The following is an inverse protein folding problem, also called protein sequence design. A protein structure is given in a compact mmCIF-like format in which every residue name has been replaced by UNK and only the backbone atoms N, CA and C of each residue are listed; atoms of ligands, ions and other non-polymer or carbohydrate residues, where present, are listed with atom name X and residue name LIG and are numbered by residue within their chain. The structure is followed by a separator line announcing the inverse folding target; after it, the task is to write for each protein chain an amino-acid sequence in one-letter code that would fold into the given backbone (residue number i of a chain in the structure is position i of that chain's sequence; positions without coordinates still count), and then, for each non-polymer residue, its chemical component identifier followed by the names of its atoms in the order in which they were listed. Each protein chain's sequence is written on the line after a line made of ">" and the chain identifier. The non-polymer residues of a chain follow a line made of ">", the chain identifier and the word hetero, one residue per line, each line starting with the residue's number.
data_IF_128671377799
#
_entry.id   IF_128671377799
#
_cell.length_a   1.000
_cell.length_b   1.000
_cell.length_c   1.000
_cell.angle_alpha   90.00
_cell.angle_beta   90.00
_cell.angle_gamma   90.00
#
_symmetry.space_group_name_H-M   'P 1'
#
loop_
_entity.id
_entity.type
_entity.pdbx_description
1 polymer ?
#
# COMPACT_ATOMS: atom_id res chain seq x y z
N UNK A 1 -24.09 17.07 -41.22
CA UNK A 1 -23.66 16.06 -40.20
C UNK A 1 -22.30 15.46 -41.19
N UNK A 2 -21.11 15.09 -40.57
CA UNK A 2 -20.11 14.41 -40.96
C UNK A 2 -19.42 13.36 -40.72
N UNK A 3 -19.72 12.41 -41.85
CA UNK A 3 -19.59 10.85 -41.36
C UNK A 3 -17.88 10.93 -41.45
N UNK A 4 -17.46 10.14 -40.30
CA UNK A 4 -15.71 9.69 -40.39
C UNK A 4 -15.71 8.45 -40.34
N UNK A 5 -15.30 7.21 -41.33
CA UNK A 5 -15.58 6.01 -40.49
C UNK A 5 -13.97 6.01 -40.95
N UNK A 6 -13.85 5.33 -39.70
CA UNK A 6 -12.24 4.90 -39.72
C UNK A 6 -11.99 3.50 -39.55
N UNK A 7 -11.63 2.86 -40.63
CA UNK A 7 -11.36 1.26 -41.09
C UNK A 7 -10.23 0.84 -39.99
N UNK A 8 -10.29 -0.17 -39.12
CA UNK A 8 -8.93 -0.15 -38.90
C UNK A 8 -8.68 -1.83 -39.50
N UNK A 9 -7.30 -2.17 -39.62
CA UNK A 9 -6.71 -3.61 -40.67
C UNK A 9 -6.80 -4.55 -39.52
N UNK A 10 -7.36 -5.73 -39.48
CA UNK A 10 -6.91 -6.91 -38.57
C UNK A 10 -5.85 -7.44 -39.56
N UNK A 11 -4.70 -7.74 -38.04
CA UNK A 11 -3.36 -8.66 -39.16
C UNK A 11 -3.32 -10.23 -37.97
N UNK A 12 -3.74 -10.91 -38.61
CA UNK A 12 -3.53 -12.11 -38.07
C UNK A 12 -2.04 -13.29 -38.83
N UNK A 13 -0.98 -13.81 -37.70
CA UNK A 13 -0.32 -14.42 -38.09
C UNK A 13 0.20 -14.06 -36.79
N UNK A 14 0.69 -15.36 -35.77
CA UNK A 14 0.82 -16.92 -36.50
C UNK A 14 1.22 -17.60 -35.31
N UNK A 15 0.04 -19.00 -35.60
CA UNK A 15 0.33 -19.88 -34.53
C UNK A 15 1.75 -21.06 -34.78
N UNK A 16 2.06 -20.90 -33.49
CA UNK A 16 3.30 -22.37 -33.57
C UNK A 16 3.40 -22.96 -32.15
N UNK A 17 3.18 -24.23 -32.03
CA UNK A 17 3.25 -24.91 -31.00
C UNK A 17 4.58 -26.15 -31.93
N UNK A 18 4.85 -26.62 -31.02
CA UNK A 18 6.00 -27.93 -31.52
C UNK A 18 6.85 -28.11 -30.33
N UNK A 19 6.73 -29.21 -29.58
CA UNK A 19 7.26 -29.84 -28.59
C UNK A 19 8.75 -30.56 -28.79
N UNK A 20 9.15 -30.75 -27.69
CA UNK A 20 10.59 -31.96 -27.37
C UNK A 20 11.52 -32.00 -27.81
N UNK A 21 13.02 -31.81 -27.17
CA UNK A 21 14.25 -32.89 -27.31
C UNK A 21 15.23 -32.80 -26.62
N UNK A 22 15.54 -33.48 -26.36
CA UNK A 22 16.73 -33.97 -24.85
C UNK A 22 17.83 -33.56 -24.75
N UNK A 23 18.31 -33.96 -23.32
CA UNK A 23 19.49 -34.28 -23.02
C UNK A 23 20.66 -33.44 -22.37
N UNK A 24 20.81 -33.23 -20.74
CA UNK A 24 22.03 -32.67 -20.78
C UNK A 24 22.92 -31.57 -20.49
N UNK A 25 22.94 -30.80 -19.36
CA UNK A 25 23.94 -30.58 -18.79
C UNK A 25 24.06 -30.17 -17.42
N UNK A 26 25.58 -30.83 -16.35
CA UNK A 26 25.92 -30.52 -15.42
C UNK A 26 26.24 -29.54 -14.81
N UNK A 27 25.88 -28.18 -14.52
CA UNK A 27 27.00 -27.19 -13.84
C UNK A 27 26.70 -27.15 -12.25
N UNK A 28 28.13 -27.46 -11.53
CA UNK A 28 27.75 -27.42 -10.54
C UNK A 28 27.96 -25.85 -10.60
N UNK A 29 27.05 -25.18 -9.45
CA UNK A 29 27.48 -23.84 -8.92
C UNK A 29 26.87 -23.57 -7.57
N UNK A 30 28.67 -23.73 -6.85
CA UNK A 30 28.58 -22.65 -5.44
C UNK A 30 27.36 -22.21 -4.60
N UNK A 31 27.04 -22.60 -4.18
CA UNK A 31 25.88 -21.93 -2.86
C UNK A 31 26.56 -20.68 -2.50
N UNK A 32 26.57 -20.07 -3.45
CA UNK A 32 26.92 -18.59 -2.38
C UNK A 32 25.97 -18.35 -1.74
N UNK A 33 26.24 -18.53 -0.32
CA UNK A 33 25.37 -17.83 0.85
C UNK A 33 25.09 -16.14 0.96
N UNK A 34 24.12 -15.83 0.27
CA UNK A 34 23.76 -14.88 0.25
C UNK A 34 23.64 -14.55 2.09
N UNK A 35 24.53 -13.22 2.22
CA UNK A 35 24.91 -13.09 3.91
C UNK A 35 23.94 -11.54 3.60
N UNK A 36 22.94 -11.39 3.40
CA UNK A 36 21.51 -10.57 4.60
C UNK A 36 22.30 -9.99 5.77
N UNK A 37 22.95 -8.88 5.40
CA UNK A 37 23.32 -7.79 6.78
C UNK A 37 21.84 -7.30 7.34
N UNK A 38 21.32 -8.05 8.35
CA UNK A 38 20.25 -7.85 8.50
C UNK A 38 21.13 -5.87 9.79
N UNK A 39 20.69 -5.04 8.87
CA UNK A 39 21.07 -3.69 10.16
C UNK A 39 19.96 -3.87 11.12
N UNK A 40 19.87 -3.93 12.26
CA UNK A 40 19.05 -3.27 13.74
C UNK A 40 19.36 -2.24 14.32
N UNK A 41 18.12 -1.45 14.07
CA UNK A 41 18.00 0.15 14.55
C UNK A 41 17.90 -0.22 16.03
N UNK A 42 18.92 -0.22 16.81
CA UNK A 42 19.02 -0.51 18.23
C UNK A 42 18.31 0.94 19.05
N UNK A 43 18.03 2.05 18.41
CA UNK A 43 17.83 3.15 19.63
C UNK A 43 16.67 3.83 19.23
N UNK A 44 15.28 3.58 19.02
CA UNK A 44 14.51 4.65 18.93
C UNK A 44 13.91 5.47 19.84
N UNK A 45 13.92 7.14 18.99
CA UNK A 45 13.35 8.32 19.75
C UNK A 45 12.16 8.39 20.17
N UNK A 46 11.45 8.45 18.58
CA UNK A 46 9.68 8.65 18.57
C UNK A 46 9.24 7.23 18.05
N UNK A 47 8.01 7.25 18.00
CA UNK A 47 7.34 6.83 16.94
C UNK A 47 5.76 6.68 17.28
N UNK A 48 4.74 5.95 16.62
CA UNK A 48 3.56 6.67 17.00
C UNK A 48 2.52 5.03 16.55
N UNK A 49 1.51 4.53 16.62
CA UNK A 49 0.32 4.25 15.85
C UNK A 49 -0.73 5.22 15.62
N UNK A 50 -0.94 5.24 14.64
CA UNK A 50 -1.76 6.06 13.42
C UNK A 50 -3.03 5.22 12.83
N UNK A 51 -4.36 5.25 13.14
CA UNK A 51 -5.52 5.30 12.83
C UNK A 51 -5.85 6.08 11.50
N UNK A 52 -6.53 5.36 10.37
CA UNK A 52 -6.44 6.34 9.47
C UNK A 52 -8.00 5.53 8.58
N UNK A 53 -8.91 6.48 9.09
CA UNK A 53 -10.34 5.94 8.25
C UNK A 53 -10.74 5.57 6.88
N UNK A 54 -10.67 4.81 6.41
CA UNK A 54 -10.87 4.62 4.32
C UNK A 54 -12.79 3.88 4.40
N UNK A 55 -12.96 4.65 3.43
CA UNK A 55 -14.31 4.46 3.14
C UNK A 55 -14.58 3.76 1.59
N UNK A 56 -14.32 2.49 1.23
CA UNK A 56 -14.48 2.22 -0.07
C UNK A 56 -15.79 1.81 -0.31
N UNK A 57 -16.52 2.46 -0.05
CA UNK A 57 -18.31 2.30 0.22
C UNK A 57 -18.67 3.74 0.56
N UNK A 58 -19.57 4.42 0.06
CA UNK A 58 -20.15 5.32 0.69
C UNK A 58 -21.86 5.36 0.49
N UNK A 59 -22.54 5.65 1.44
CA UNK A 59 -24.15 6.31 1.12
C UNK A 59 -24.39 7.22 0.39
N UNK A 60 -25.32 6.88 -0.77
CA UNK A 60 -25.80 8.59 -1.40
C UNK A 60 -27.25 8.38 -1.85
N UNK A 61 -28.06 7.20 -1.43
CA UNK A 61 -29.28 7.28 -1.70
C UNK A 61 -29.88 6.06 -0.48
N UNK A 62 -31.03 6.37 0.35
CA UNK A 62 -31.76 5.39 1.12
C UNK A 62 -31.56 4.15 0.93
N UNK A 63 -30.48 3.27 1.28
CA UNK A 63 -29.89 1.80 1.75
C UNK A 63 -29.03 1.46 -0.06
N UNK A 64 -28.88 2.44 -0.86
CA UNK A 64 -27.42 2.44 -1.66
C UNK A 64 -26.66 2.97 -1.65
N UNK A 65 -25.31 2.32 -1.67
CA UNK A 65 -24.13 2.25 -1.47
C UNK A 65 -23.59 2.72 -3.16
N UNK A 66 -22.41 3.91 -3.25
CA UNK A 66 -21.53 3.87 -4.28
C UNK A 66 -20.19 3.57 -3.93
N UNK A 67 -19.84 2.84 -4.89
CA UNK A 67 -18.18 2.23 -4.48
C UNK A 67 -17.29 2.87 -4.63
N UNK A 68 -16.19 3.26 -3.96
CA UNK A 68 -14.72 3.94 -3.85
C UNK A 68 -13.71 3.49 -4.34
N UNK A 69 -12.79 3.79 -5.43
CA UNK A 69 -11.56 3.48 -5.08
C UNK A 69 -10.86 4.45 -4.03
N UNK A 70 -9.97 3.48 -2.81
CA UNK A 70 -9.50 4.22 -1.60
C UNK A 70 -8.38 3.45 -1.78
N UNK A 71 -7.00 5.00 -1.63
CA UNK A 71 -5.85 4.66 -1.26
C UNK A 71 -5.43 4.90 -0.35
N UNK A 72 -4.58 4.78 1.09
CA UNK A 72 -3.58 4.77 1.69
C UNK A 72 -2.54 5.81 1.30
N UNK A 73 -2.18 6.94 1.40
CA UNK A 73 -0.88 8.11 1.31
C UNK A 73 -0.70 8.34 2.51
N UNK A 74 0.99 7.98 2.85
CA UNK A 74 1.78 8.08 3.78
C UNK A 74 3.33 9.06 3.43
N UNK A 75 3.47 10.07 4.12
CA UNK A 75 4.21 11.17 3.62
C UNK A 75 5.16 11.62 4.96
N UNK A 76 6.53 11.29 4.51
CA UNK A 76 7.60 11.67 5.39
C UNK A 76 7.52 13.43 5.75
N UNK A 77 7.53 14.14 6.32
CA UNK A 77 7.01 15.85 6.31
C UNK A 77 9.04 16.08 6.93
N UNK A 78 9.31 14.93 7.59
CA UNK A 78 10.73 15.64 8.08
C UNK A 78 11.96 15.80 7.07
N UNK A 79 12.56 17.19 7.06
CA UNK A 79 13.59 17.87 5.76
C UNK A 79 14.89 16.73 5.57
N UNK A 80 15.01 15.94 6.65
CA UNK A 80 16.14 15.54 7.10
C UNK A 80 16.55 14.12 7.18
N UNK A 81 15.48 13.56 7.99
CA UNK A 81 15.49 12.59 8.96
C UNK A 81 14.34 11.37 7.93
N UNK A 82 15.04 10.21 8.09
CA UNK A 82 13.77 9.01 7.58
C UNK A 82 13.21 8.55 9.02
N UNK A 83 12.10 7.74 8.27
CA UNK A 83 11.17 7.50 9.38
C UNK A 83 10.88 6.14 8.70
N UNK A 84 10.59 5.13 9.60
CA UNK A 84 10.70 3.80 9.72
C UNK A 84 9.01 3.53 9.58
N UNK A 85 8.66 2.82 8.88
CA UNK A 85 7.10 2.13 8.86
C UNK A 85 7.89 0.62 8.86
N UNK A 86 6.94 0.25 10.64
CA UNK A 86 7.17 -1.10 11.06
C UNK A 86 5.58 -1.75 10.93
N UNK A 87 4.57 -1.41 10.79
CA UNK A 87 3.29 -2.10 10.45
C UNK A 87 2.30 -1.37 9.14
N UNK A 88 2.18 -2.14 7.94
CA UNK A 88 0.98 -1.48 7.76
C UNK A 88 -0.41 -2.28 7.30
N UNK A 89 -1.46 -2.12 8.76
CA UNK A 89 -2.57 -3.45 8.53
C UNK A 89 -3.77 -2.45 7.89
N UNK A 90 -4.88 -3.40 7.41
CA UNK A 90 -5.96 -2.72 6.72
C UNK A 90 -7.27 -3.99 7.19
N UNK A 91 -7.71 -2.85 7.82
CA UNK A 91 -9.19 -3.64 8.95
C UNK A 91 -10.51 -3.63 7.87
N UNK A 92 -11.79 -4.12 8.43
CA UNK A 92 -13.07 -4.28 7.84
C UNK A 92 -13.83 -3.97 8.80
N UNK A 93 -15.49 -3.58 8.66
CA UNK A 93 -16.23 -2.84 9.61
C UNK A 93 -16.32 -3.73 11.24
N UNK A 94 -15.95 -4.78 11.21
CA UNK A 94 -16.25 -5.85 12.11
C UNK A 94 -14.71 -5.33 12.93
N UNK A 95 -13.97 -4.73 13.09
CA UNK A 95 -12.36 -4.94 13.37
C UNK A 95 -11.53 -5.82 12.81
N UNK A 96 -11.99 -7.01 12.24
CA UNK A 96 -10.88 -7.65 11.45
C UNK A 96 -10.19 -7.49 10.65
N UNK A 97 -9.18 -8.14 10.86
CA UNK A 97 -7.77 -8.10 9.94
C UNK A 97 -7.73 -8.25 8.50
N UNK A 98 -7.74 -7.33 7.36
CA UNK A 98 -8.18 -8.36 5.60
C UNK A 98 -6.77 -8.37 5.04
N UNK A 99 -5.80 -7.26 5.83
CA UNK A 99 -4.44 -7.33 4.88
C UNK A 99 -3.67 -7.03 5.35
N UNK A 100 -2.03 -7.32 5.74
CA UNK A 100 -0.84 -6.67 5.68
C UNK A 100 -0.03 -6.46 4.68
N UNK A 101 0.28 -5.18 4.73
CA UNK A 101 0.85 -4.17 2.98
C UNK A 101 2.01 -4.67 3.51
N UNK A 102 3.13 -4.43 4.22
CA UNK A 102 4.47 -5.06 4.71
C UNK A 102 4.91 -6.05 5.36
N UNK A 103 5.59 -7.19 4.87
CA UNK A 103 5.62 -7.73 6.00
C UNK A 103 6.97 -8.08 6.53
N UNK A 104 7.82 -6.47 6.47
CA UNK A 104 9.24 -6.32 7.05
C UNK A 104 9.41 -4.78 7.51
N UNK A 105 9.98 -4.18 8.90
CA UNK A 105 9.89 -2.93 8.23
C UNK A 105 10.88 -1.82 6.90
N UNK A 106 9.89 -1.14 6.61
CA UNK A 106 10.57 0.12 5.44
C UNK A 106 11.12 1.31 6.07
N UNK A 107 12.08 1.76 5.26
CA UNK A 107 12.63 3.03 5.35
C UNK A 107 11.70 3.32 4.17
N UNK A 108 11.54 5.55 5.17
CA UNK A 108 11.21 5.74 4.34
C UNK A 108 11.73 7.00 4.19
N UNK A 109 12.25 7.36 3.40
CA UNK A 109 13.42 8.52 3.48
C UNK A 109 12.96 10.27 3.73
N UNK A 110 13.57 11.26 3.84
CA UNK A 110 13.13 12.67 4.29
C UNK A 110 12.35 12.95 2.53
N UNK A 111 10.72 13.74 3.11
CA UNK A 111 9.82 13.91 2.45
C UNK A 111 9.70 13.12 1.16
N UNK A 112 9.83 11.81 1.54
CA UNK A 112 9.64 10.24 0.54
C UNK A 112 7.79 10.70 0.92
N UNK A 113 7.07 9.83 -0.02
CA UNK A 113 5.88 9.48 -0.07
C UNK A 113 5.78 7.79 -0.58
N UNK A 114 4.60 7.13 0.18
CA UNK A 114 4.63 5.84 -0.42
C UNK A 114 2.67 5.74 -0.04
N UNK A 115 2.21 4.84 -1.02
CA UNK A 115 0.68 4.77 -1.62
C UNK A 115 0.36 3.29 -1.23
N UNK A 116 -0.87 2.71 -0.34
CA UNK A 116 -1.33 1.33 -0.72
C UNK A 116 -2.77 1.78 -0.95
N UNK A 117 -2.78 0.87 -1.97
CA UNK A 117 -4.34 0.85 -2.49
C UNK A 117 -5.33 -0.18 -1.49
N UNK A 118 -6.04 0.44 -0.87
CA UNK A 118 -6.70 -0.57 -0.43
C UNK A 118 -7.41 -1.68 -0.86
N UNK A 119 -7.89 -3.04 -0.17
CA UNK A 119 -8.31 -3.46 -1.28
C UNK A 119 -9.90 -4.05 -1.18
N UNK A 120 -10.37 -4.04 -2.51
CA UNK A 120 -11.76 -4.23 -2.91
C UNK A 120 -12.74 -4.44 -1.82
N UNK A 121 -13.83 -4.16 -2.28
CA UNK A 121 -15.13 -4.18 -0.97
C UNK A 121 -15.40 -5.53 -1.10
N UNK A 122 -15.21 -6.95 -2.16
CA UNK A 122 -15.14 -8.23 -1.87
C UNK A 122 -14.46 -9.09 -0.94
N UNK A 123 -13.46 -8.65 -0.15
CA UNK A 123 -12.19 -8.66 0.20
C UNK A 123 -12.89 -8.15 2.07
N UNK A 124 -13.34 -7.12 1.99
CA UNK A 124 -13.66 -5.91 3.32
C UNK A 124 -14.79 -6.02 3.44
N UNK A 125 -15.46 -6.32 4.28
CA UNK A 125 -16.95 -5.89 4.76
C UNK A 125 -17.21 -4.66 5.22
N UNK A 126 -18.18 -4.27 4.91
CA UNK A 126 -18.68 -3.15 5.73
C UNK A 126 -18.30 -1.24 4.61
N UNK A 127 -18.85 -0.68 5.69
CA UNK A 127 -18.13 0.85 4.99
C UNK A 127 -17.01 1.63 5.92
N UNK A 128 -17.07 1.22 7.02
CA UNK A 128 -15.81 1.99 7.77
C UNK A 128 -14.86 0.61 7.95
N UNK A 129 -14.20 0.90 6.93
CA UNK A 129 -12.89 0.10 6.95
C UNK A 129 -11.89 1.10 7.66
N UNK A 130 -10.72 0.44 7.74
CA UNK A 130 -9.08 1.58 8.31
C UNK A 130 -8.00 0.74 8.02
N UNK A 131 -6.99 1.70 8.13
CA UNK A 131 -5.01 1.16 8.14
C UNK A 131 -5.15 1.50 9.80
N UNK A 132 -4.41 0.56 10.24
CA UNK A 132 -3.71 0.90 11.42
C UNK A 132 -2.11 1.19 10.93
N UNK A 133 -1.73 2.31 10.96
CA UNK A 133 -0.12 2.41 10.65
C UNK A 133 0.53 2.60 11.63
N UNK A 134 1.83 1.65 12.03
CA UNK A 134 3.09 2.01 12.91
C UNK A 134 3.97 2.46 12.53
N UNK A 135 4.93 3.30 12.72
CA UNK A 135 5.86 3.91 12.64
C UNK A 135 7.17 4.21 13.71
N UNK A 136 8.33 4.13 13.41
CA UNK A 136 9.64 4.78 14.72
C UNK A 136 10.40 5.35 13.48
N UNK A 137 11.24 6.48 14.59
CA UNK A 137 12.27 7.18 13.95
C UNK A 137 13.30 6.94 15.04
N UNK A 138 15.03 6.94 14.35
CA UNK A 138 16.17 6.72 15.23
C UNK A 138 16.23 8.28 15.98
N UNK A 139 15.58 9.42 15.16
CA UNK A 139 15.71 10.69 15.86
C UNK A 139 14.26 11.20 15.84
N UNK A 140 14.42 12.68 17.07
CA UNK A 140 13.29 13.26 17.10
C UNK A 140 12.94 14.01 15.76
N UNK A 141 11.77 13.87 15.19
CA UNK A 141 11.28 13.99 13.79
C UNK A 141 9.83 14.82 14.04
N UNK A 142 9.53 15.49 12.43
CA UNK A 142 8.65 15.90 12.15
C UNK A 142 7.56 14.66 12.04
N UNK A 143 6.14 14.90 12.65
CA UNK A 143 4.93 13.79 12.41
C UNK A 143 4.95 13.35 11.30
N UNK A 144 4.91 12.03 10.69
CA UNK A 144 4.06 12.07 8.98
C UNK A 144 2.80 12.54 9.08
N UNK A 145 2.37 12.40 7.84
CA UNK A 145 0.98 13.07 7.20
C UNK A 145 0.63 11.56 6.74
N UNK A 146 -0.73 10.84 6.94
CA UNK A 146 -1.19 10.04 6.60
C UNK A 146 -2.49 10.23 6.34
N UNK A 147 -3.29 9.98 5.19
CA UNK A 147 -4.27 10.81 4.65
C UNK A 147 -4.99 9.07 3.54
N UNK A 148 -6.31 8.71 3.98
CA UNK A 148 -6.98 8.08 3.12
C UNK A 148 -7.30 8.76 1.60
N UNK A 149 -7.12 8.73 0.40
CA UNK A 149 -7.71 9.01 -0.61
C UNK A 149 -8.59 8.35 -1.01
N UNK A 150 -10.00 8.88 -1.30
CA UNK A 150 -11.02 8.45 -2.19
C UNK A 150 -11.61 9.23 -2.89
N UNK A 151 -11.75 8.20 -3.83
CA UNK A 151 -12.11 8.69 -5.58
C UNK A 151 -13.17 7.36 -5.87
N UNK A 152 -14.04 8.22 -6.81
CA UNK A 152 -15.19 7.51 -7.68
C UNK A 152 -15.29 7.95 -8.69
N UNK A 153 -15.30 7.86 -10.25
CA UNK A 153 -15.27 7.80 -11.42
C UNK A 153 -16.90 7.41 -11.84
N UNK A 154 -17.60 7.26 -11.16
CA UNK A 154 -18.75 6.37 -11.67
C UNK A 154 -19.89 7.19 -11.58
N UNK A 155 -20.72 6.97 -12.77
CA UNK A 155 -21.74 8.47 -12.85
C UNK A 155 -20.89 9.73 -13.38
N UNK A 156 -22.29 10.74 -13.56
CA UNK A 156 -21.51 11.99 -14.18
C UNK A 156 -21.23 13.20 -13.24
N UNK A 157 -20.91 12.68 -11.75
CA UNK A 157 -20.66 13.30 -10.38
C UNK A 157 -19.40 12.42 -10.27
N UNK A 158 -18.53 12.86 -10.69
CA UNK A 158 -16.97 12.09 -9.75
C UNK A 158 -16.83 12.79 -8.22
N UNK A 159 -16.89 11.48 -7.59
CA UNK A 159 -16.74 12.15 -6.24
C UNK A 159 -15.44 11.98 -5.68
N UNK A 160 -14.79 12.96 -5.16
CA UNK A 160 -13.79 12.85 -4.37
C UNK A 160 -13.33 13.58 -3.25
N UNK A 161 -13.01 13.09 -2.26
CA UNK A 161 -12.41 13.65 -0.60
C UNK A 161 -11.32 12.72 0.18
N UNK A 162 -11.02 13.53 1.26
CA UNK A 162 -9.93 12.63 1.72
C UNK A 162 -10.33 12.55 3.21
N UNK A 163 -9.55 11.67 4.10
CA UNK A 163 -9.55 11.25 5.33
C UNK A 163 -8.49 11.31 6.54
N UNK A 164 -8.14 12.30 7.26
CA UNK A 164 -6.47 11.97 7.54
C UNK A 164 -6.53 11.07 8.70
N UNK A 165 -5.54 10.87 9.24
CA UNK A 165 -4.81 10.00 10.17
C UNK A 165 -5.52 10.62 11.48
N UNK A 166 -5.58 9.60 12.69
CA UNK A 166 -5.46 9.91 14.09
C UNK A 166 -4.59 9.25 14.74
N UNK A 167 -3.91 9.89 15.72
CA UNK A 167 -2.55 8.93 16.78
C UNK A 167 -3.39 8.82 17.66
N UNK A 168 -3.29 7.64 17.99
CA UNK A 168 -4.06 6.53 18.48
C UNK A 168 -2.86 5.73 19.97
N UNK A 169 -1.80 6.14 19.85
CA UNK A 169 -0.73 5.71 20.55
C UNK A 169 0.35 5.83 20.07
N UNK A 170 1.41 6.22 21.34
CA UNK A 170 2.52 6.78 21.11
C UNK A 170 3.56 5.63 21.21
N UNK A 171 4.16 5.21 20.38
CA UNK A 171 5.23 4.15 20.76
C UNK A 171 6.20 4.16 21.76
N UNK A 172 6.83 2.94 22.70
CA UNK A 172 7.50 2.68 23.42
C UNK A 172 8.86 2.65 22.61
N UNK A 173 10.06 2.91 23.07
CA UNK A 173 11.52 2.10 22.75
C UNK A 173 11.57 0.78 22.35
N UNK A 174 11.26 0.10 21.35
CA UNK A 174 11.92 -0.83 20.64
C UNK A 174 12.94 -1.24 20.08
N UNK A 175 13.77 -2.33 19.39
CA UNK A 175 14.00 -2.37 18.32
C UNK A 175 13.37 -3.33 16.83
N UNK A 176 13.81 -2.06 16.13
CA UNK A 176 13.13 -2.51 15.03
C UNK A 176 14.09 -3.37 13.29
N UNK A 177 13.91 -4.43 13.38
CA UNK A 177 14.73 -4.93 12.18
C UNK A 177 14.03 -4.45 10.28
N UNK A 178 15.00 -4.11 9.92
CA UNK A 178 14.79 -3.44 8.69
C UNK A 178 14.73 -4.62 7.60
N UNK A 179 13.67 -4.55 6.70
CA UNK A 179 14.13 -5.16 4.83
C UNK A 179 15.25 -4.40 4.42
N UNK A 180 15.74 -5.59 3.84
CA UNK A 180 16.99 -4.99 2.68
C UNK A 180 16.12 -5.47 1.24
#
# INVERSE_FOLDING_TARGET
>A
MVFVLLTSCENESVRQQAKIGTLAQSSNTTTTSSNRVTQAVEKIATGETIYVPIYPKIYHLENQTLDLTAALSIRNTDLENPIILTSVRYYDSNGKLVKQYIDCAKKLDPLASIDFLAVNTRQAKGIGTSFIIEWVAEKNVNPPILEGVMLSTVSTQGISFTSVGRVIQNSNPVSVKLCQ
#
